data_IF_345057228368
#
_entry.id   IF_345057228368
#
_cell.length_a   1.000
_cell.length_b   1.000
_cell.length_c   1.000
_cell.angle_alpha   90.00
_cell.angle_beta   90.00
_cell.angle_gamma   90.00
#
_symmetry.space_group_name_H-M   'P 1'
#
loop_
_entity.id
_entity.type
_entity.pdbx_description
1 polymer ?
#
# COMPACT_ATOMS: atom_id res chain seq x y z
N UNK A 1 -1.59 -78.05 12.25
CA UNK A 1 0.38 -77.01 12.14
C UNK A 1 0.27 -76.11 11.72
N UNK A 2 0.79 -74.64 11.90
CA UNK A 2 1.23 -73.65 11.96
C UNK A 2 1.12 -72.89 10.25
N UNK A 3 1.37 -71.85 10.41
CA UNK A 3 2.02 -70.45 10.97
C UNK A 3 1.53 -68.94 10.44
N UNK A 4 1.38 -67.99 10.89
CA UNK A 4 1.29 -66.44 10.03
C UNK A 4 2.47 -66.02 9.59
N UNK A 5 2.08 -64.99 8.85
CA UNK A 5 2.85 -63.50 9.34
C UNK A 5 2.16 -62.69 8.62
N UNK A 6 1.64 -61.38 10.06
CA UNK A 6 2.42 -59.81 10.42
C UNK A 6 2.83 -59.11 8.56
N UNK A 7 1.96 -58.40 8.17
CA UNK A 7 1.91 -57.14 7.78
C UNK A 7 0.60 -56.56 7.34
N UNK A 8 -0.47 -56.08 7.48
CA UNK A 8 -1.38 -55.57 6.45
C UNK A 8 -2.26 -54.30 7.95
N UNK A 9 -1.85 -53.79 8.73
CA UNK A 9 -2.81 -53.41 10.27
C UNK A 9 -2.29 -52.23 10.71
N UNK A 10 -1.98 -51.07 10.05
CA UNK A 10 -0.62 -50.15 10.80
C UNK A 10 -1.76 -48.93 9.97
N UNK A 11 -2.65 -48.72 9.36
CA UNK A 11 -2.68 -47.72 8.62
C UNK A 11 -4.41 -47.25 9.05
N UNK A 12 -4.81 -47.73 10.45
CA UNK A 12 -6.14 -47.12 10.42
C UNK A 12 -6.05 -46.81 12.04
N UNK A 13 -5.29 -45.65 12.44
CA UNK A 13 -5.53 -44.97 13.64
C UNK A 13 -6.43 -44.21 13.68
N UNK A 14 -7.61 -44.43 12.96
CA UNK A 14 -8.73 -43.49 12.58
C UNK A 14 -9.44 -44.06 13.38
N UNK A 15 -10.06 -44.59 13.89
CA UNK A 15 -11.22 -44.98 14.78
C UNK A 15 -11.29 -45.38 16.24
N UNK A 16 -10.18 -45.11 17.21
CA UNK A 16 -10.16 -45.19 18.71
C UNK A 16 -9.62 -44.06 19.14
N UNK A 17 -9.54 -42.53 18.95
CA UNK A 17 -9.63 -41.42 19.18
C UNK A 17 -11.24 -41.00 19.75
N UNK A 18 -11.89 -41.85 19.72
CA UNK A 18 -13.70 -41.34 19.87
C UNK A 18 -14.06 -41.97 20.71
N UNK A 19 -13.47 -41.98 22.56
CA UNK A 19 -14.14 -42.48 23.89
C UNK A 19 -12.94 -42.15 24.87
N UNK A 20 -12.60 -41.10 25.28
CA UNK A 20 -12.00 -40.71 26.38
C UNK A 20 -12.17 -38.78 26.67
N UNK A 21 -13.36 -39.00 27.35
CA UNK A 21 -14.00 -37.59 27.86
C UNK A 21 -14.73 -36.60 27.13
N UNK A 22 -15.98 -36.93 26.93
CA UNK A 22 -16.62 -35.92 27.49
C UNK A 22 -16.32 -35.58 28.81
N UNK A 23 -17.12 -34.59 29.22
CA UNK A 23 -18.05 -33.83 30.52
C UNK A 23 -17.60 -33.67 32.07
N UNK A 24 -16.74 -32.81 32.05
CA UNK A 24 -17.04 -31.95 33.32
C UNK A 24 -16.32 -30.73 33.14
N UNK A 25 -18.14 -29.90 33.63
CA UNK A 25 -17.83 -28.61 33.64
C UNK A 25 -17.01 -28.15 34.90
N UNK A 26 -16.30 -26.95 34.97
CA UNK A 26 -15.81 -26.25 35.75
C UNK A 26 -16.22 -24.78 35.30
N UNK A 27 -16.83 -23.92 36.02
CA UNK A 27 -17.55 -22.42 35.83
C UNK A 27 -16.17 -21.75 35.25
N UNK A 28 -16.21 -20.41 34.21
CA UNK A 28 -15.64 -19.43 34.15
C UNK A 28 -15.33 -18.92 35.53
N UNK A 29 -14.80 -18.98 36.15
CA UNK A 29 -14.20 -17.13 37.11
C UNK A 29 -12.72 -16.58 36.70
N UNK A 30 -13.06 -15.51 36.45
CA UNK A 30 -12.00 -14.08 36.46
C UNK A 30 -11.26 -14.64 37.63
N UNK A 31 -10.38 -14.65 37.36
CA UNK A 31 -8.76 -14.74 37.96
C UNK A 31 -8.17 -13.72 37.08
N UNK A 32 -7.73 -12.52 37.52
CA UNK A 32 -7.14 -11.52 36.86
C UNK A 32 -5.47 -12.10 37.04
N UNK A 33 -4.96 -11.90 35.38
CA UNK A 33 -3.44 -12.58 35.06
C UNK A 33 -3.10 -10.72 35.27
N UNK A 34 -2.14 -11.07 37.07
CA UNK A 34 -1.48 -10.13 37.43
C UNK A 34 0.18 -10.44 36.53
N UNK A 35 -0.01 -10.09 35.31
CA UNK A 35 1.65 -9.97 34.53
C UNK A 35 2.06 -9.16 35.59
N UNK A 36 3.38 -9.73 36.33
CA UNK A 36 4.50 -8.81 37.17
C UNK A 36 4.61 -7.27 36.28
N UNK A 37 4.09 -6.81 37.00
CA UNK A 37 4.76 -5.29 37.08
C UNK A 37 5.39 -4.77 37.17
N UNK A 38 6.72 -4.53 36.48
CA UNK A 38 7.69 -4.36 36.12
C UNK A 38 7.67 -2.46 37.49
N UNK A 39 8.56 -2.03 37.92
CA UNK A 39 8.67 -0.95 38.65
C UNK A 39 8.49 0.28 37.80
N UNK A 40 7.70 1.35 38.14
CA UNK A 40 7.95 2.60 37.60
C UNK A 40 9.12 3.25 37.36
N UNK A 41 9.47 2.95 36.11
CA UNK A 41 10.87 4.13 36.30
C UNK A 41 10.61 4.80 36.04
N UNK A 42 11.12 5.55 37.51
CA UNK A 42 9.96 7.00 38.10
C UNK A 42 10.80 8.15 37.17
N UNK A 43 11.45 8.22 35.72
CA UNK A 43 11.99 8.65 34.65
C UNK A 43 11.93 8.06 33.39
N UNK A 44 10.88 8.16 32.07
CA UNK A 44 11.04 7.77 30.76
C UNK A 44 12.57 7.99 30.72
N UNK A 45 13.37 7.26 30.00
CA UNK A 45 15.15 7.64 29.45
C UNK A 45 14.73 8.58 27.95
N UNK A 46 13.69 8.95 27.73
CA UNK A 46 13.63 9.63 26.65
C UNK A 46 13.12 11.05 27.23
N UNK A 47 12.62 11.36 28.49
CA UNK A 47 12.62 12.42 28.80
C UNK A 47 13.81 13.11 29.36
N UNK A 48 15.03 12.89 28.75
CA UNK A 48 16.13 13.76 28.62
C UNK A 48 16.35 14.21 27.15
N UNK A 49 15.89 13.80 26.24
CA UNK A 49 16.17 14.32 24.90
C UNK A 49 15.24 15.68 25.15
N UNK A 50 15.93 16.71 24.42
CA UNK A 50 15.55 17.94 23.55
C UNK A 50 15.38 17.39 22.12
N UNK A 51 13.83 17.63 22.25
CA UNK A 51 13.21 16.99 21.45
C UNK A 51 12.84 18.84 20.70
N UNK A 52 12.12 19.36 19.54
CA UNK A 52 11.42 20.29 18.58
C UNK A 52 9.76 19.76 19.20
N UNK A 53 9.18 18.48 18.82
CA UNK A 53 8.08 17.75 18.81
C UNK A 53 8.22 17.35 19.81
N UNK A 54 7.35 16.21 20.62
CA UNK A 54 8.04 15.32 22.04
C UNK A 54 6.77 13.98 21.99
N UNK A 55 6.83 13.49 23.01
CA UNK A 55 6.56 11.79 23.28
C UNK A 55 5.56 11.75 24.34
N UNK A 56 4.16 11.16 23.56
CA UNK A 56 3.20 10.69 24.17
C UNK A 56 3.55 9.47 24.84
N UNK A 57 3.02 8.89 26.15
CA UNK A 57 2.81 8.10 27.15
C UNK A 57 1.49 7.36 26.93
N UNK A 58 0.63 8.02 27.58
CA UNK A 58 -0.54 8.09 27.29
C UNK A 58 -1.35 8.24 26.47
N UNK A 59 -2.40 7.52 26.17
CA UNK A 59 -3.33 7.72 24.90
C UNK A 59 -3.35 7.22 23.54
N UNK A 60 -2.37 6.22 24.04
CA UNK A 60 -1.64 5.93 22.37
C UNK A 60 -2.14 4.51 21.72
N UNK A 61 -3.56 4.43 21.61
CA UNK A 61 -4.56 3.51 21.33
C UNK A 61 -5.10 4.06 19.72
N UNK A 62 -4.89 5.39 19.43
CA UNK A 62 -4.93 5.75 17.69
C UNK A 62 -3.42 4.70 16.84
N UNK A 63 -2.25 4.76 17.46
CA UNK A 63 -1.75 4.24 16.79
C UNK A 63 -1.41 2.29 17.03
N UNK A 64 -1.83 2.17 18.00
CA UNK A 64 -2.00 0.74 18.25
C UNK A 64 -2.87 0.07 17.48
N UNK A 65 -3.86 0.42 16.66
CA UNK A 65 -4.72 -0.29 15.17
C UNK A 65 -4.03 -0.16 14.14
N UNK A 66 -4.16 -0.38 12.86
CA UNK A 66 -4.14 -0.37 11.71
C UNK A 66 -5.37 -0.51 10.75
N UNK A 67 -5.55 -0.19 9.41
CA UNK A 67 -6.64 -0.12 8.38
C UNK A 67 -7.16 -1.69 8.59
N UNK A 68 -6.32 -2.56 8.51
CA UNK A 68 -6.55 -4.63 8.59
C UNK A 68 -7.23 -4.53 9.84
N UNK A 69 -7.49 -3.85 11.08
CA UNK A 69 -8.46 -3.78 12.10
C UNK A 69 -7.89 -5.13 12.58
N UNK A 70 -7.19 -6.31 12.72
CA UNK A 70 -6.57 -7.39 13.07
C UNK A 70 -5.98 -7.68 13.97
N UNK A 71 -4.95 -6.58 14.61
CA UNK A 71 -4.22 -6.62 15.51
C UNK A 71 -4.18 -5.36 16.50
N UNK A 72 -3.64 -5.64 17.33
CA UNK A 72 -3.64 -4.35 18.19
C UNK A 72 -2.41 -4.42 19.32
N UNK A 73 -1.18 -3.51 18.80
CA UNK A 73 0.08 -3.60 20.29
C UNK A 73 0.34 -2.36 20.36
N UNK A 74 -0.12 -2.26 21.28
CA UNK A 74 -0.22 -0.80 22.17
C UNK A 74 1.81 -0.55 22.35
N UNK A 75 2.08 0.75 22.29
CA UNK A 75 3.05 1.14 22.19
C UNK A 75 3.59 1.56 23.66
N UNK A 76 5.16 1.38 23.94
CA UNK A 76 5.45 2.46 25.03
C UNK A 76 5.20 3.63 24.72
N UNK A 77 5.43 4.58 23.94
CA UNK A 77 5.62 5.67 23.59
C UNK A 77 5.06 6.12 22.15
N UNK A 78 4.69 7.60 21.87
CA UNK A 78 4.40 7.79 20.67
C UNK A 78 5.33 9.10 20.58
N UNK A 79 6.55 9.24 19.45
CA UNK A 79 7.30 10.27 19.30
C UNK A 79 6.01 11.35 17.92
N UNK A 80 5.89 12.07 18.24
CA UNK A 80 5.62 13.69 17.49
C UNK A 80 6.22 14.34 16.87
N UNK A 81 7.27 14.17 16.07
CA UNK A 81 8.46 14.46 15.42
C UNK A 81 7.78 15.76 14.75
N UNK A 82 8.58 17.00 15.37
CA UNK A 82 8.54 18.44 14.49
C UNK A 82 9.16 18.26 13.68
N UNK A 83 10.88 17.72 13.89
CA UNK A 83 11.70 18.06 13.32
C UNK A 83 12.47 16.70 12.51
N UNK A 84 13.30 16.45 11.64
CA UNK A 84 14.02 15.27 11.66
C UNK A 84 15.23 15.09 12.64
N UNK A 85 15.61 15.55 13.17
CA UNK A 85 16.27 15.68 14.29
C UNK A 85 16.01 15.52 15.76
N UNK A 86 14.36 15.10 15.73
CA UNK A 86 13.74 14.02 16.70
C UNK A 86 13.44 12.61 16.97
N UNK A 87 13.90 12.87 15.41
CA UNK A 87 13.80 10.75 14.54
C UNK A 87 15.12 10.34 15.46
N UNK A 88 16.24 11.55 14.56
CA UNK A 88 17.68 11.22 14.96
C UNK A 88 18.07 11.25 16.17
N UNK A 89 17.56 11.66 17.17
CA UNK A 89 17.92 11.74 18.48
C UNK A 89 16.54 10.72 19.21
N UNK A 90 16.04 10.52 18.64
CA UNK A 90 15.59 8.89 19.25
C UNK A 90 16.07 7.82 18.36
N UNK A 91 16.37 7.36 17.11
CA UNK A 91 16.81 6.25 17.00
C UNK A 91 18.58 6.34 17.55
N UNK A 92 19.05 7.38 17.69
CA UNK A 92 20.34 7.04 18.34
C UNK A 92 20.44 6.80 19.53
N UNK A 93 19.38 7.44 20.77
CA UNK A 93 18.72 6.83 21.81
C UNK A 93 18.90 5.32 22.27
N UNK A 94 17.81 4.66 21.27
CA UNK A 94 17.45 3.42 21.24
C UNK A 94 18.51 2.63 20.96
N UNK A 95 19.58 3.21 19.46
CA UNK A 95 21.22 2.05 19.54
C UNK A 95 21.90 2.47 20.57
N UNK A 96 21.79 3.45 21.04
CA UNK A 96 22.80 3.47 22.32
C UNK A 96 22.53 2.43 23.49
N UNK A 97 21.16 2.04 24.04
CA UNK A 97 21.00 1.49 24.81
C UNK A 97 21.30 -0.30 24.51
N UNK A 98 21.56 -0.43 23.34
CA UNK A 98 22.28 -1.60 22.72
C UNK A 98 21.52 -2.84 23.00
N UNK A 99 22.49 -4.10 22.60
CA UNK A 99 22.11 -5.28 22.46
C UNK A 99 20.87 -5.72 23.62
N UNK A 100 20.96 -5.52 24.85
CA UNK A 100 20.19 -5.23 26.03
C UNK A 100 19.23 -4.62 26.03
N UNK A 101 18.30 -3.78 25.35
CA UNK A 101 17.62 -3.03 25.50
C UNK A 101 16.33 -4.15 24.53
N UNK A 102 15.01 -4.39 25.03
CA UNK A 102 14.03 -4.55 23.89
C UNK A 102 13.46 -4.01 23.20
N UNK A 103 13.50 -2.01 23.45
CA UNK A 103 12.94 -1.70 22.66
C UNK A 103 12.59 -1.80 20.89
N UNK A 104 11.94 -1.39 20.08
CA UNK A 104 11.74 -1.56 18.98
C UNK A 104 11.37 -0.19 18.70
N UNK A 105 11.81 0.63 17.20
CA UNK A 105 10.85 1.25 16.73
C UNK A 105 9.61 1.38 15.26
N UNK A 106 8.84 1.52 15.33
CA UNK A 106 8.26 1.42 14.15
C UNK A 106 8.18 3.36 13.28
N UNK A 107 8.01 3.65 12.14
CA UNK A 107 7.69 4.32 11.32
C UNK A 107 6.10 4.49 11.26
N UNK A 108 5.04 5.14 11.39
CA UNK A 108 4.20 5.36 11.17
C UNK A 108 3.18 6.13 10.12
N UNK A 109 3.55 6.02 8.70
CA UNK A 109 2.68 7.04 8.17
C UNK A 109 1.06 6.69 8.55
N UNK A 110 0.49 6.75 7.36
CA UNK A 110 -1.37 6.80 7.23
C UNK A 110 -2.01 5.14 8.55
N UNK A 111 -1.23 4.49 8.68
CA UNK A 111 -1.80 2.83 9.35
C UNK A 111 -2.42 2.50 8.98
N UNK A 112 -1.98 2.46 6.60
CA UNK A 112 -3.20 1.41 6.44
C UNK A 112 -2.04 -0.16 5.67
N UNK A 113 -1.39 -0.46 6.74
CA UNK A 113 -0.58 -1.84 7.17
C UNK A 113 -2.31 -2.53 7.35
N UNK A 114 -2.23 -3.85 6.95
CA UNK A 114 -3.01 -4.76 7.82
C UNK A 114 -2.78 -5.72 8.88
N UNK A 115 -1.62 -5.85 8.92
CA UNK A 115 -1.09 -7.13 9.85
C UNK A 115 -0.21 -6.72 11.22
N UNK A 116 -0.43 -5.02 11.41
CA UNK A 116 1.01 -4.52 12.82
C UNK A 116 2.07 -4.26 12.06
N UNK A 117 2.41 -4.11 10.61
CA UNK A 117 3.35 -3.77 10.08
C UNK A 117 4.31 -2.14 10.49
N UNK A 118 3.32 -1.43 10.76
CA UNK A 118 3.23 -0.06 11.80
C UNK A 118 3.09 0.43 12.86
N UNK A 119 3.28 -0.83 13.94
CA UNK A 119 2.81 -0.79 15.06
C UNK A 119 4.37 -1.55 15.96
N UNK A 120 4.49 -1.23 17.27
CA UNK A 120 5.54 -1.45 18.03
C UNK A 120 5.13 -2.35 19.64
N UNK A 121 5.29 -3.22 19.29
CA UNK A 121 4.20 -3.85 20.83
C UNK A 121 5.99 -2.96 21.94
N UNK A 122 5.14 -2.59 23.34
CA UNK A 122 5.86 -2.20 23.86
C UNK A 122 7.37 -1.40 23.51
N UNK A 123 7.18 -0.73 22.56
CA UNK A 123 8.30 -0.15 21.73
C UNK A 123 7.53 1.29 21.23
N UNK A 124 8.66 2.11 20.47
CA UNK A 124 8.16 3.65 20.13
C UNK A 124 7.21 3.61 18.86
N UNK A 125 6.32 3.80 18.96
CA UNK A 125 5.73 4.43 17.26
C UNK A 125 6.26 6.16 16.64
N UNK A 126 6.69 6.59 15.87
CA UNK A 126 6.56 7.30 15.33
C UNK A 126 5.96 7.68 14.49
N UNK A 127 5.19 9.06 14.37
CA UNK A 127 3.63 9.66 13.94
C UNK A 127 4.19 10.55 12.31
N UNK A 128 4.71 9.55 11.47
CA UNK A 128 5.41 10.30 10.35
C UNK A 128 4.69 11.57 9.95
N UNK A 129 3.38 11.99 9.56
CA UNK A 129 2.80 12.71 9.64
C UNK A 129 2.61 14.25 10.71
N UNK A 130 3.10 13.75 11.49
CA UNK A 130 3.56 15.47 12.57
C UNK A 130 4.87 16.17 12.01
N UNK A 131 5.23 15.53 10.93
CA UNK A 131 6.60 16.54 10.75
C UNK A 131 6.17 17.69 9.79
N UNK A 132 4.77 17.21 9.35
CA UNK A 132 4.06 18.48 8.27
C UNK A 132 4.35 18.27 7.20
N UNK A 133 3.63 19.44 6.44
CA UNK A 133 3.65 19.69 4.50
C UNK A 133 4.72 20.74 5.00
N UNK A 134 5.33 21.04 5.70
CA UNK A 134 6.22 21.86 5.26
C UNK A 134 7.85 21.56 4.80
N UNK A 135 7.87 22.35 3.31
CA UNK A 135 8.53 21.82 2.60
C UNK A 135 8.79 21.01 1.39
N UNK A 136 7.19 20.92 0.75
CA UNK A 136 7.52 20.23 -0.37
C UNK A 136 7.76 21.21 -1.47
N UNK A 137 8.77 20.86 -2.22
CA UNK A 137 9.49 21.81 -3.24
C UNK A 137 9.25 21.23 -4.42
N UNK A 138 8.23 22.04 -5.61
CA UNK A 138 8.45 21.41 -6.65
C UNK A 138 9.23 21.86 -7.45
N UNK A 139 10.32 21.65 -8.62
CA UNK A 139 10.94 22.10 -9.15
C UNK A 139 10.91 21.89 -11.06
N UNK A 140 10.59 22.91 -11.02
CA UNK A 140 9.91 22.96 -13.05
C UNK A 140 11.47 22.99 -13.98
N UNK A 141 11.73 21.80 -14.90
CA UNK A 141 12.67 22.00 -15.89
C UNK A 141 12.55 20.95 -17.05
N UNK A 142 13.51 20.77 -17.51
CA UNK A 142 13.13 19.41 -18.83
C UNK A 142 12.62 18.32 -17.71
N UNK A 143 13.63 17.95 -16.44
CA UNK A 143 13.02 17.09 -15.94
C UNK A 143 12.81 16.82 -14.68
N UNK A 144 11.60 17.37 -15.15
CA UNK A 144 10.55 18.03 -13.25
C UNK A 144 10.83 17.54 -12.10
N UNK A 145 10.88 17.69 -11.39
CA UNK A 145 11.02 16.56 -9.68
C UNK A 145 10.11 17.35 -8.48
N UNK A 146 9.60 16.67 -7.34
CA UNK A 146 9.23 17.15 -6.27
C UNK A 146 9.90 16.92 -4.91
N UNK A 147 10.31 17.73 -4.00
CA UNK A 147 11.32 16.79 -3.37
C UNK A 147 9.74 16.75 -2.25
N UNK A 148 9.82 15.89 -1.45
CA UNK A 148 8.36 15.90 -0.10
C UNK A 148 8.83 14.90 0.75
N UNK A 149 8.25 15.35 1.89
CA UNK A 149 8.64 14.60 3.60
C UNK A 149 7.77 13.39 3.03
N UNK A 150 8.29 12.36 3.43
CA UNK A 150 8.38 11.09 3.87
C UNK A 150 6.97 10.97 4.64
N UNK A 151 6.66 11.54 5.30
CA UNK A 151 4.99 11.44 6.05
C UNK A 151 3.91 12.03 5.71
N UNK A 152 4.25 12.61 4.06
CA UNK A 152 3.59 13.55 3.39
C UNK A 152 2.48 12.44 2.56
N UNK A 153 1.20 13.09 2.36
CA UNK A 153 0.15 11.85 1.70
C UNK A 153 0.25 12.03 0.61
N UNK A 154 0.11 11.25 -0.43
CA UNK A 154 0.03 11.27 -2.78
C UNK A 154 -0.91 12.50 -2.37
N UNK A 155 -2.14 12.11 -2.28
CA UNK A 155 -3.43 13.58 -2.43
C UNK A 155 -2.80 14.75 -2.11
N UNK A 156 -1.57 15.36 -1.19
CA UNK A 156 -1.14 16.72 -1.06
C UNK A 156 -0.13 16.76 -1.95
N UNK A 157 0.85 15.78 -2.59
CA UNK A 157 1.59 16.17 -3.75
C UNK A 157 1.01 15.98 -4.61
N UNK A 158 -0.44 15.23 -5.13
CA UNK A 158 -0.66 15.61 -6.49
C UNK A 158 -1.21 17.12 -6.51
N UNK A 159 -1.97 17.96 -5.55
CA UNK A 159 -2.95 19.43 -5.45
C UNK A 159 -1.42 20.13 -5.49
N UNK A 160 0.01 20.16 -4.66
CA UNK A 160 0.82 20.77 -5.01
C UNK A 160 1.53 20.74 -6.09
N UNK A 161 1.28 19.61 -7.16
CA UNK A 161 2.66 19.23 -8.18
C UNK A 161 1.49 19.90 -9.53
N UNK A 162 0.15 20.01 -8.98
CA UNK A 162 -0.76 20.52 -10.12
C UNK A 162 -0.93 21.97 -9.97
N UNK A 163 -0.56 22.94 -9.30
CA UNK A 163 -0.36 24.39 -9.33
C UNK A 163 0.60 24.69 -10.39
N UNK A 164 1.47 23.60 -10.56
CA UNK A 164 2.56 23.67 -11.63
C UNK A 164 2.50 22.93 -13.00
N UNK A 165 0.70 22.70 -13.30
CA UNK A 165 0.80 21.84 -14.13
C UNK A 165 1.05 20.35 -14.24
N UNK A 166 2.12 20.21 -12.97
CA UNK A 166 2.53 18.39 -13.03
C UNK A 166 1.95 17.59 -12.38
N UNK A 167 2.54 16.09 -12.15
CA UNK A 167 1.84 15.16 -11.68
C UNK A 167 2.82 13.91 -11.60
N UNK A 168 2.84 13.72 -10.61
CA UNK A 168 3.78 11.89 -10.31
C UNK A 168 3.18 11.00 -11.78
N UNK A 169 4.03 10.15 -12.21
CA UNK A 169 3.82 9.22 -13.02
C UNK A 169 3.29 8.18 -12.69
N UNK A 170 3.62 7.92 -11.79
CA UNK A 170 3.02 6.68 -10.89
C UNK A 170 2.83 6.59 -9.92
N UNK A 171 1.40 5.69 -9.43
CA UNK A 171 0.92 6.02 -8.55
C UNK A 171 0.06 4.92 -7.44
N UNK A 172 -0.83 4.63 -6.78
CA UNK A 172 -1.32 4.10 -6.10
C UNK A 172 -3.00 4.41 -5.81
N UNK A 173 -4.07 3.18 -6.18
CA UNK A 173 -5.37 3.60 -6.24
C UNK A 173 -6.26 4.58 -5.43
N UNK A 174 -5.32 4.14 -4.33
CA UNK A 174 -5.69 5.40 -2.55
C UNK A 174 -4.76 6.30 -2.72
N UNK A 175 -5.34 7.52 -2.49
CA UNK A 175 -4.18 8.71 -2.72
C UNK A 175 -3.96 9.52 -0.77
N UNK A 176 -4.74 8.64 0.26
CA UNK A 176 -4.45 8.56 1.57
C UNK A 176 -3.02 7.91 2.25
N UNK A 177 -2.17 7.64 1.60
CA UNK A 177 -1.09 6.97 2.13
C UNK A 177 0.31 7.77 1.95
N UNK A 178 1.02 7.67 2.68
CA UNK A 178 2.11 8.21 2.96
C UNK A 178 2.98 7.60 1.72
N UNK A 179 4.02 8.92 1.31
CA UNK A 179 5.18 8.91 0.92
C UNK A 179 5.94 7.43 0.68
N UNK A 180 6.69 7.46 2.35
CA UNK A 180 7.29 6.87 2.70
C UNK A 180 6.93 5.24 2.58
N UNK A 181 5.64 5.30 3.16
CA UNK A 181 5.20 3.98 3.55
C UNK A 181 4.72 3.15 1.88
N UNK A 182 4.12 4.35 0.67
CA UNK A 182 4.20 3.37 -0.56
C UNK A 182 5.64 3.10 -0.89
N UNK A 183 6.99 3.92 -0.98
CA UNK A 183 8.13 3.09 -0.90
C UNK A 183 8.55 2.32 -0.63
N UNK A 184 8.26 1.97 0.81
CA UNK A 184 8.62 0.99 1.61
C UNK A 184 8.18 -0.57 0.97
N UNK A 185 7.09 -0.45 0.10
CA UNK A 185 6.70 -1.66 -0.03
C UNK A 185 6.84 -1.42 -1.78
N UNK A 186 6.40 -0.97 -2.76
CA UNK A 186 6.47 -0.65 -3.97
C UNK A 186 5.44 0.74 -4.34
N UNK A 187 4.30 0.62 -4.18
CA UNK A 187 3.51 1.20 -4.64
C UNK A 187 3.07 1.21 -6.11
N UNK A 188 2.14 0.76 -6.51
CA UNK A 188 1.52 -0.36 -7.44
C UNK A 188 0.42 0.58 -7.77
N UNK A 189 -0.70 0.51 -9.30
CA UNK A 189 -1.34 0.78 -9.59
C UNK A 189 -1.61 0.86 -11.50
N UNK A 190 -2.31 1.11 -11.80
CA UNK A 190 -2.90 0.84 -13.54
C UNK A 190 -1.83 1.18 -14.40
N UNK A 191 -1.05 2.54 -14.25
CA UNK A 191 0.26 2.89 -14.84
C UNK A 191 1.64 2.56 -14.76
N UNK A 192 1.89 1.11 -13.78
CA UNK A 192 2.92 0.82 -13.41
C UNK A 192 3.73 0.29 -14.67
N UNK A 193 2.84 -0.57 -15.48
CA UNK A 193 3.04 -1.58 -16.81
C UNK A 193 4.07 -0.13 -17.41
N UNK A 194 3.54 1.24 -17.62
CA UNK A 194 4.33 1.92 -17.80
C UNK A 194 5.57 2.23 -17.71
N UNK A 195 5.11 2.75 -16.29
CA UNK A 195 6.32 3.57 -15.52
C UNK A 195 6.80 2.66 -14.46
N UNK A 196 6.62 1.32 -14.07
CA UNK A 196 7.17 1.09 -12.88
C UNK A 196 6.24 1.33 -12.06
N UNK A 197 6.31 0.63 -10.35
CA UNK A 197 5.83 1.35 -9.37
C UNK A 197 6.24 2.22 -9.27
N UNK A 198 5.58 3.02 -7.81
CA UNK A 198 6.65 4.52 -7.22
C UNK A 198 8.24 4.25 -7.08
N UNK A 199 8.67 3.25 -6.68
CA UNK A 199 10.05 3.12 -6.34
C UNK A 199 10.76 2.57 -7.25
N UNK A 200 10.37 3.12 -8.46
CA UNK A 200 10.92 3.23 -9.90
C UNK A 200 10.94 4.85 -10.47
N UNK A 201 10.18 5.24 -9.73
CA UNK A 201 10.23 7.15 -9.70
C UNK A 201 10.65 7.88 -9.14
N UNK A 202 11.57 7.50 -8.14
CA UNK A 202 12.55 8.22 -7.47
C UNK A 202 13.84 8.59 -7.40
N UNK A 203 14.05 9.61 -7.32
CA UNK A 203 15.79 10.02 -7.86
C UNK A 203 16.92 10.17 -6.30
N UNK A 204 15.76 10.27 -5.46
CA UNK A 204 17.01 10.17 -3.98
C UNK A 204 15.81 10.08 -2.91
N UNK A 205 16.72 9.85 -1.89
CA UNK A 205 15.94 9.75 -0.33
C UNK A 205 16.96 10.33 0.28
N UNK A 206 16.31 10.95 1.65
CA UNK A 206 16.94 11.33 2.74
C UNK A 206 16.52 10.12 4.12
N UNK A 207 17.51 9.49 4.48
CA UNK A 207 16.95 8.21 5.12
C UNK A 207 17.56 8.39 6.60
N UNK A 208 16.91 8.60 7.91
CA UNK A 208 17.35 8.28 9.04
C UNK A 208 17.69 6.37 9.42
N UNK A 209 19.19 6.50 9.52
CA UNK A 209 19.09 4.30 9.53
C UNK A 209 18.61 4.18 11.04
N UNK A 210 18.86 2.55 11.51
CA UNK A 210 18.92 2.04 12.60
C UNK A 210 19.92 3.01 13.37
N UNK A 211 20.97 3.03 12.83
CA UNK A 211 21.88 3.73 14.03
C UNK A 211 21.71 5.11 14.43
N UNK A 212 20.79 5.91 13.99
CA UNK A 212 20.71 7.57 13.96
C UNK A 212 21.05 8.41 13.17
N UNK A 213 21.88 7.96 12.10
CA UNK A 213 22.45 8.33 10.82
C UNK A 213 21.50 9.04 9.87
N UNK A 214 21.80 10.54 9.33
CA UNK A 214 21.21 10.36 8.56
C UNK A 214 21.74 10.58 7.36
N UNK A 215 21.30 10.05 6.21
CA UNK A 215 22.11 9.64 4.82
C UNK A 215 21.32 10.45 3.83
N UNK A 216 21.90 10.82 2.67
CA UNK A 216 21.11 11.27 1.31
C UNK A 216 21.38 10.02 0.62
N UNK A 217 20.98 9.28 0.04
CA UNK A 217 21.27 8.60 -0.90
C UNK A 217 20.45 8.95 -2.44
N UNK A 218 21.02 8.24 -2.92
CA UNK A 218 20.67 8.21 -4.76
C UNK A 218 21.34 7.36 -5.46
N UNK A 219 21.05 6.38 -6.31
CA UNK A 219 22.02 5.72 -7.51
C UNK A 219 23.14 5.51 -7.43
N UNK A 220 23.80 6.72 -7.20
CA UNK A 220 24.94 7.40 -7.02
C UNK A 220 25.60 7.65 -6.13
N UNK A 221 24.69 7.51 -4.75
CA UNK A 221 25.99 8.21 -3.59
C UNK A 221 24.96 7.60 -2.47
N UNK A 222 25.45 6.08 -1.95
CA UNK A 222 25.13 5.21 -1.29
C UNK A 222 23.83 5.08 -1.53
N UNK A 223 24.27 3.82 -2.53
CA UNK A 223 23.68 2.91 -3.87
C UNK A 223 22.61 2.69 -2.98
N UNK A 224 23.46 1.30 -2.34
CA UNK A 224 22.88 0.10 -1.46
C UNK A 224 21.64 0.46 -0.63
N UNK A 225 22.30 1.55 -0.07
CA UNK A 225 21.26 2.12 0.88
C UNK A 225 19.60 2.31 0.74
N UNK A 226 19.72 3.25 -0.50
CA UNK A 226 18.84 3.98 -1.28
C UNK A 226 17.65 2.70 -2.16
N UNK A 227 19.15 1.39 -3.08
CA UNK A 227 18.03 0.35 -3.58
C UNK A 227 17.25 -0.77 -2.23
N UNK A 228 18.40 -1.25 -0.85
CA UNK A 228 17.82 -1.23 0.43
C UNK A 228 16.79 -0.79 0.21
N UNK A 229 15.90 0.74 0.85
CA UNK A 229 14.93 1.64 1.28
C UNK A 229 13.66 1.08 0.64
N UNK A 230 14.04 1.23 -1.01
CA UNK A 230 13.00 1.25 -1.79
C UNK A 230 12.26 -0.50 -1.61
N UNK A 231 10.75 -0.46 -1.29
CA UNK A 231 10.30 -2.17 -0.90
C UNK A 231 11.00 -2.48 0.35
N UNK A 232 11.88 -1.99 0.84
CA UNK A 232 12.38 -2.50 1.92
C UNK A 232 11.89 -2.55 3.15
N UNK A 233 10.20 -2.46 3.33
CA UNK A 233 9.42 -2.68 4.47
C UNK A 233 9.95 -1.96 5.58
N UNK A 234 10.56 -0.72 5.60
CA UNK A 234 10.90 -0.04 6.74
C UNK A 234 12.43 -0.37 7.50
N UNK A 235 13.13 -1.45 6.92
CA UNK A 235 13.88 -2.32 7.59
C UNK A 235 14.99 -1.29 8.19
N UNK A 236 15.56 -0.78 7.03
CA UNK A 236 16.97 0.01 6.68
C UNK A 236 17.13 1.41 7.46
N UNK A 237 15.64 2.03 7.85
CA UNK A 237 16.02 3.49 7.96
C UNK A 237 14.75 3.91 7.91
N UNK A 238 14.05 5.41 8.58
CA UNK A 238 12.74 5.72 8.48
C UNK A 238 13.11 6.93 7.36
N UNK A 239 12.81 6.63 6.21
CA UNK A 239 12.39 7.54 4.93
C UNK A 239 11.89 9.18 5.38
N UNK A 240 12.98 10.36 5.34
CA UNK A 240 12.33 11.96 5.78
C UNK A 240 12.01 12.11 4.73
N UNK A 241 12.50 12.44 4.04
CA UNK A 241 12.22 12.97 2.45
C UNK A 241 12.83 12.23 1.29
N UNK A 242 11.82 12.21 0.26
CA UNK A 242 11.65 11.35 -1.56
C UNK A 242 11.88 12.84 -2.36
N UNK A 243 12.61 12.43 -3.24
CA UNK A 243 12.79 13.37 -4.79
C UNK A 243 11.85 12.15 -5.56
N UNK A 244 10.81 13.39 -5.94
CA UNK A 244 10.03 12.32 -6.96
C UNK A 244 10.15 12.88 -8.40
N UNK A 245 9.97 11.70 -9.47
CA UNK A 245 9.76 12.28 -11.10
C UNK A 245 8.51 12.99 -11.16
N UNK A 246 8.23 13.80 -11.66
CA UNK A 246 6.69 14.69 -12.20
C UNK A 246 6.77 14.32 -14.02
N UNK A 247 5.40 14.51 -14.32
CA UNK A 247 5.26 14.94 -15.82
C UNK A 247 4.16 15.51 -16.10
N UNK A 248 4.01 16.39 -17.25
CA UNK A 248 2.70 17.45 -17.22
C UNK A 248 1.62 16.57 -17.01
N UNK A 249 0.44 16.93 -16.06
CA UNK A 249 -0.76 16.67 -15.68
C UNK A 249 -1.50 17.03 -16.63
N UNK A 250 -2.61 15.89 -16.99
CA UNK A 250 -3.10 15.90 -18.46
C UNK A 250 -4.73 16.49 -17.38
N UNK A 251 -5.00 17.51 -18.34
CA UNK A 251 -6.49 18.39 -17.92
C UNK A 251 -7.47 17.59 -17.26
N UNK A 252 -7.72 16.41 -18.92
CA UNK A 252 -9.04 15.62 -18.47
C UNK A 252 -8.50 14.12 -18.05
N UNK A 253 -9.18 13.03 -18.07
CA UNK A 253 -9.05 11.61 -18.40
C UNK A 253 -10.24 11.16 -18.98
N UNK A 254 -10.51 10.48 -20.06
CA UNK A 254 -11.16 9.45 -20.88
C UNK A 254 -11.13 8.15 -20.25
N UNK A 255 -11.89 7.77 -18.94
CA UNK A 255 -12.28 6.27 -17.93
C UNK A 255 -13.01 5.68 -18.79
N UNK A 256 -12.82 4.39 -19.43
CA UNK A 256 -13.42 3.21 -19.93
C UNK A 256 -13.45 1.79 -19.39
N UNK A 257 -14.47 1.28 -18.95
CA UNK A 257 -14.81 0.03 -18.61
C UNK A 257 -15.34 -0.97 -19.64
N UNK A 258 -14.98 -2.00 -19.93
CA UNK A 258 -15.19 -2.95 -20.62
C UNK A 258 -15.15 -4.77 -19.76
N UNK A 259 -16.68 -5.63 -20.21
CA UNK A 259 -16.78 -6.96 -19.51
C UNK A 259 -16.13 -8.07 -20.35
N UNK A 260 -16.38 -8.78 -19.98
CA UNK A 260 -15.58 -10.35 -20.57
C UNK A 260 -15.90 -11.37 -19.77
N UNK A 261 -16.79 -12.49 -20.35
CA UNK A 261 -17.19 -13.58 -20.38
C UNK A 261 -16.25 -14.54 -19.90
N UNK A 262 -15.47 -14.98 -20.48
CA UNK A 262 -14.65 -15.21 -20.80
C UNK A 262 -12.59 -14.91 -20.32
N UNK A 263 -12.36 -15.66 -19.47
CA UNK A 263 -11.11 -15.69 -18.77
C UNK A 263 -9.70 -15.10 -19.53
N UNK A 264 -9.39 -16.43 -20.91
CA UNK A 264 -8.51 -16.10 -21.18
C UNK A 264 -8.21 -15.20 -22.57
N UNK A 265 -9.82 -14.71 -22.72
CA UNK A 265 -9.47 -13.19 -24.03
C UNK A 265 -9.66 -11.78 -23.13
N UNK A 266 -9.65 -12.25 -21.65
CA UNK A 266 -9.42 -10.67 -20.98
C UNK A 266 -8.21 -10.95 -20.45
N UNK A 267 -7.35 -11.99 -20.49
CA UNK A 267 -5.67 -11.43 -20.01
C UNK A 267 -5.18 -11.97 -21.22
N UNK A 268 -5.48 -12.29 -22.21
CA UNK A 268 -4.64 -11.81 -23.75
C UNK A 268 -4.88 -10.37 -24.25
N UNK A 269 -5.86 -10.09 -23.69
CA UNK A 269 -6.31 -8.23 -24.14
C UNK A 269 -5.66 -7.22 -23.23
N UNK A 270 -5.45 -7.59 -21.85
CA UNK A 270 -4.77 -7.51 -20.96
C UNK A 270 -3.03 -7.09 -21.39
N UNK A 271 -2.83 -8.27 -21.80
CA UNK A 271 -1.36 -8.16 -21.48
C UNK A 271 -0.87 -7.92 -23.11
N UNK A 272 -1.47 -7.79 -24.86
CA UNK A 272 -1.30 -6.87 -25.67
C UNK A 272 -1.47 -5.95 -25.08
N UNK A 273 -2.56 -5.45 -24.35
CA UNK A 273 -2.48 -3.81 -24.01
C UNK A 273 -1.31 -3.41 -23.50
N UNK A 274 -0.87 -3.94 -22.41
CA UNK A 274 0.34 -3.18 -21.87
C UNK A 274 1.82 -3.38 -22.37
N UNK A 275 1.63 -4.39 -23.35
CA UNK A 275 2.83 -4.97 -24.22
C UNK A 275 3.14 -3.55 -25.23
N UNK A 276 2.22 -3.13 -26.06
CA UNK A 276 1.90 -2.04 -26.78
C UNK A 276 2.17 -0.89 -26.78
N UNK A 277 3.01 -0.11 -27.94
CA UNK A 277 3.65 0.96 -27.77
C UNK A 277 2.87 2.15 -27.96
N UNK A 278 1.74 2.06 -28.48
CA UNK A 278 0.88 2.90 -28.22
C UNK A 278 -0.89 2.42 -27.64
N UNK A 279 -0.76 2.53 -26.51
CA UNK A 279 -1.60 2.62 -25.51
C UNK A 279 -2.55 3.11 -24.08
N UNK A 280 -3.28 2.52 -23.85
CA UNK A 280 -4.18 3.36 -22.72
C UNK A 280 -2.93 4.06 -21.74
N UNK A 281 -2.98 4.86 -20.69
CA UNK A 281 -2.28 5.23 -19.57
C UNK A 281 -2.22 4.84 -18.07
N UNK A 282 -3.79 4.34 -18.37
CA UNK A 282 -3.85 3.01 -16.78
C UNK A 282 -4.57 2.02 -17.88
N UNK A 283 -4.19 0.61 -16.82
CA UNK A 283 -4.79 -0.53 -17.77
C UNK A 283 -5.13 -1.36 -15.89
N UNK A 284 -5.92 -1.78 -15.67
CA UNK A 284 -6.14 -2.59 -14.05
C UNK A 284 -7.49 -3.65 -14.77
N UNK A 285 -7.40 -4.74 -13.96
CA UNK A 285 -8.48 -5.60 -14.19
C UNK A 285 -9.06 -6.36 -12.55
N UNK A 286 -10.79 -6.36 -12.91
CA UNK A 286 -11.28 -6.84 -11.96
C UNK A 286 -12.33 -8.34 -12.11
N UNK A 287 -11.73 -9.02 -11.05
CA UNK A 287 -12.68 -10.55 -11.07
C UNK A 287 -14.36 -10.11 -10.48
N UNK A 288 -14.89 -10.40 -10.99
CA UNK A 288 -16.03 -10.46 -10.86
C UNK A 288 -17.49 -11.69 -10.49
N UNK A 289 -17.30 -11.65 -9.31
CA UNK A 289 -18.07 -13.34 -9.19
C UNK A 289 -19.55 -13.25 -8.72
N UNK A 290 -20.34 -14.08 -9.16
CA UNK A 290 -21.96 -13.73 -8.84
C UNK A 290 -22.46 -12.48 -8.42
N UNK A 291 -22.10 -11.48 -8.60
CA UNK A 291 -22.63 -10.23 -8.30
C UNK A 291 -23.67 -9.68 -9.07
N UNK A 292 -24.64 -9.44 -9.15
CA UNK A 292 -26.03 -9.13 -9.66
C UNK A 292 -26.25 -7.57 -9.82
N UNK A 293 -26.99 -6.79 -10.87
CA UNK A 293 -26.95 -5.46 -11.10
C UNK A 293 -25.79 -4.93 -11.35
N UNK A 294 -24.69 -5.53 -11.66
CA UNK A 294 -23.33 -5.19 -11.98
C UNK A 294 -23.56 -3.57 -12.73
N UNK A 295 -24.17 -3.56 -13.50
CA UNK A 295 -24.30 -2.16 -14.72
C UNK A 295 -25.14 -1.54 -14.10
N UNK A 296 -26.26 -1.61 -13.42
CA UNK A 296 -26.93 -0.45 -12.80
C UNK A 296 -26.79 0.22 -12.16
N UNK A 297 -25.09 -0.45 -11.34
CA UNK A 297 -24.12 0.73 -10.25
C UNK A 297 -23.39 1.45 -11.32
N UNK A 298 -22.88 1.07 -12.26
CA UNK A 298 -22.30 1.97 -13.36
C UNK A 298 -22.89 2.94 -13.58
N UNK A 299 -24.47 2.81 -13.86
CA UNK A 299 -24.84 4.20 -14.49
C UNK A 299 -24.74 4.95 -14.23
N UNK A 300 -24.31 5.09 -11.79
CA UNK A 300 -24.57 6.04 -11.78
C UNK A 300 -23.12 7.23 -12.15
N UNK A 301 -22.41 6.41 -12.47
CA UNK A 301 -20.82 7.38 -13.30
C UNK A 301 -20.32 7.38 -14.56
N UNK A 302 -20.87 5.89 -15.48
CA UNK A 302 -20.75 5.83 -16.74
C UNK A 302 -21.79 5.86 -17.61
N UNK A 303 -21.41 6.60 -18.80
CA UNK A 303 -22.56 6.05 -19.69
C UNK A 303 -22.14 4.90 -20.49
N UNK A 304 -23.33 4.39 -21.00
CA UNK A 304 -22.98 3.04 -22.21
C UNK A 304 -22.82 3.53 -23.61
N UNK A 305 -22.15 3.19 -24.22
CA UNK A 305 -21.95 3.42 -25.24
C UNK A 305 -23.33 2.81 -26.10
N UNK A 306 -23.91 1.67 -25.82
CA UNK A 306 -25.31 1.08 -26.17
C UNK A 306 -26.07 0.93 -24.98
N UNK A 307 -26.50 1.72 -24.77
CA UNK A 307 -27.93 1.54 -23.55
C UNK A 307 -28.98 0.66 -23.67
N UNK A 308 -29.19 0.41 -24.89
CA UNK A 308 -30.24 -0.48 -25.26
C UNK A 308 -29.36 -1.97 -25.30
N UNK A 309 -28.39 -2.52 -25.74
CA UNK A 309 -27.65 -3.73 -25.13
C UNK A 309 -27.54 -3.78 -24.40
N UNK A 310 -26.95 -2.79 -23.32
CA UNK A 310 -26.39 -2.67 -21.69
C UNK A 310 -27.75 -3.22 -20.83
N UNK A 311 -29.19 -2.33 -21.31
CA UNK A 311 -30.21 -3.22 -20.33
C UNK A 311 -30.55 -4.18 -20.71
N UNK A 312 -30.40 -5.43 -21.17
CA UNK A 312 -30.21 -6.35 -21.72
C UNK A 312 -29.59 -7.41 -20.75
N UNK A 313 -28.41 -6.93 -20.80
CA UNK A 313 -27.19 -7.79 -20.37
C UNK A 313 -27.48 -8.19 -18.75
N UNK A 314 -27.58 -9.17 -18.24
CA UNK A 314 -27.35 -9.93 -17.06
C UNK A 314 -26.28 -10.77 -16.61
N UNK A 315 -25.96 -10.13 -15.74
CA UNK A 315 -25.03 -10.57 -14.48
C UNK A 315 -25.06 -11.80 -13.42
N UNK A 316 -26.71 -12.10 -13.19
CA UNK A 316 -26.72 -13.20 -12.34
C UNK A 316 -25.81 -14.65 -12.64
N UNK A 317 -25.31 -15.09 -11.22
CA UNK A 317 -24.53 -16.25 -11.27
C UNK A 317 -23.56 -16.69 -12.24
N UNK A 318 -22.52 -15.76 -12.50
CA UNK A 318 -21.59 -15.59 -13.99
C UNK A 318 -20.79 -15.02 -12.67
N UNK A 319 -19.33 -15.71 -13.64
CA UNK A 319 -17.89 -14.57 -13.06
C UNK A 319 -18.13 -13.88 -14.61
N UNK A 320 -17.57 -12.95 -14.49
CA UNK A 320 -17.26 -11.55 -15.32
C UNK A 320 -15.90 -11.28 -15.02
N UNK A 321 -15.18 -10.66 -15.83
CA UNK A 321 -14.18 -10.08 -16.24
C UNK A 321 -14.52 -8.19 -16.50
N UNK A 322 -13.23 -7.92 -15.65
CA UNK A 322 -13.77 -6.56 -16.18
C UNK A 322 -12.31 -5.72 -16.71
N UNK A 323 -12.29 -5.03 -17.88
CA UNK A 323 -10.38 -4.56 -18.08
C UNK A 323 -11.31 -3.33 -17.78
N UNK A 324 -10.55 -2.49 -16.91
CA UNK A 324 -10.25 -0.71 -16.74
C UNK A 324 -9.60 -0.12 -17.40
N UNK A 325 -9.50 0.60 -18.00
CA UNK A 325 -8.92 1.42 -18.21
C UNK A 325 -8.59 2.26 -18.72
N UNK A 326 -7.50 4.08 -18.78
CA UNK A 326 -7.68 5.49 -19.29
C UNK A 326 -6.89 5.74 -20.01
N UNK A 327 -7.77 6.87 -20.74
CA UNK A 327 -6.66 8.02 -21.58
C UNK A 327 -6.41 9.13 -21.30
N UNK A 328 -5.57 9.68 -20.78
CA UNK A 328 -5.32 11.09 -20.91
C UNK A 328 -5.58 12.01 -21.51
N UNK A 329 -6.05 13.18 -22.03
CA UNK A 329 -6.75 13.87 -22.49
C UNK A 329 -5.89 15.05 -22.29
N UNK A 330 -5.98 16.09 -23.09
CA UNK A 330 -5.84 17.66 -23.05
C UNK A 330 -6.81 18.48 -24.36
N UNK A 331 -7.27 19.05 -23.81
CA UNK A 331 -8.72 19.88 -24.71
C UNK A 331 -7.82 20.66 -25.89
N UNK A 332 -6.78 21.32 -25.60
CA UNK A 332 -6.11 22.13 -26.65
C UNK A 332 -4.94 21.38 -27.29
N UNK A 333 -4.84 20.33 -27.09
CA UNK A 333 -4.10 19.34 -28.31
C UNK A 333 -4.68 18.51 -29.32
N UNK A 334 -4.40 18.20 -30.29
CA UNK A 334 -5.19 17.40 -30.93
C UNK A 334 -5.11 15.37 -30.45
N UNK A 335 -5.61 15.06 -30.83
CA UNK A 335 -5.87 13.68 -30.19
C UNK A 335 -5.65 12.64 -31.24
N UNK A 336 -4.24 12.08 -30.60
CA UNK A 336 -3.79 10.81 -30.89
C UNK A 336 -4.60 9.50 -30.34
N UNK A 337 -5.61 9.06 -31.85
CA UNK A 337 -6.99 8.37 -30.86
C UNK A 337 -5.94 6.99 -31.34
N UNK A 338 -6.15 5.98 -30.32
CA UNK A 338 -5.73 4.48 -30.57
C UNK A 338 -6.81 3.71 -30.98
N UNK A 339 -7.30 3.94 -32.32
CA UNK A 339 -8.21 2.99 -33.28
C UNK A 339 -7.26 1.73 -33.25
N UNK A 340 -6.30 1.16 -33.11
CA UNK A 340 -6.38 0.38 -33.35
C UNK A 340 -6.46 -0.69 -32.18
N UNK A 341 -5.68 -0.65 -31.19
CA UNK A 341 -6.80 -1.26 -29.71
C UNK A 341 -7.67 -1.08 -29.06
N UNK A 342 -8.27 0.23 -29.56
CA UNK A 342 -9.89 0.28 -29.63
C UNK A 342 -10.63 -0.47 -30.12
N UNK A 343 -10.69 -0.58 -31.73
CA UNK A 343 -11.08 -1.68 -32.69
C UNK A 343 -11.42 -2.79 -32.08
N UNK A 344 -9.92 -3.61 -31.60
CA UNK A 344 -9.96 -4.79 -31.07
C UNK A 344 -10.78 -5.29 -30.08
N UNK A 345 -10.85 -4.22 -28.91
CA UNK A 345 -11.79 -4.30 -27.75
C UNK A 345 -13.14 -3.99 -28.31
N UNK A 346 -13.18 -3.69 -28.83
CA UNK A 346 -14.99 -3.11 -29.98
C UNK A 346 -14.98 -4.57 -30.20
N UNK A 347 -14.01 -5.34 -31.67
CA UNK A 347 -14.06 -6.37 -32.27
C UNK A 347 -14.88 -7.26 -31.25
N UNK A 348 -13.92 -7.83 -30.04
CA UNK A 348 -13.72 -8.76 -28.87
C UNK A 348 -14.82 -8.56 -28.02
N UNK A 349 -15.52 -7.43 -28.14
CA UNK A 349 -16.52 -7.30 -26.91
C UNK A 349 -18.07 -7.76 -27.65
N UNK A 350 -17.90 -7.06 -29.11
CA UNK A 350 -19.15 -7.27 -29.87
C UNK A 350 -19.40 -9.15 -30.62
N UNK A 351 -18.20 -9.35 -30.60
CA UNK A 351 -18.34 -11.01 -31.05
C UNK A 351 -18.91 -11.79 -29.33
N UNK A 352 -18.82 -11.17 -27.97
CA UNK A 352 -18.96 -12.21 -27.30
C UNK A 352 -20.37 -11.19 -26.31
N UNK A 353 -20.97 -10.40 -26.92
CA UNK A 353 -22.56 -9.73 -26.36
C UNK A 353 -22.01 -9.13 -25.45
N UNK A 354 -20.47 -8.58 -25.02
CA UNK A 354 -20.23 -7.89 -24.08
C UNK A 354 -20.63 -6.06 -23.95
N UNK A 355 -20.49 -5.59 -22.97
CA UNK A 355 -20.77 -3.85 -22.73
C UNK A 355 -19.92 -3.37 -22.51
N UNK A 356 -19.83 -1.91 -23.33
CA UNK A 356 -18.75 -1.13 -23.17
C UNK A 356 -19.33 -0.01 -22.71
N UNK A 357 -18.35 0.78 -22.10
CA UNK A 357 -18.91 2.04 -21.05
C UNK A 357 -17.78 2.78 -20.53
#
# INVERSE_FOLDING_TARGET
MKSTPISYLHNRAVKLLMLLFLSSFTANTNLGSNLPSTPPIKTSPFNVLSLNGHFEFQDTQHVANDFGNRFRFPPYAVLRPESVSDIVATLKLVYEMGPSSNLTVAARGHGHSLQGQAQALGGIVIEMESLGSRGMRVHVGEFPYIDVSGGELWINVLHESLKHGLAPKSWTDYLHLTVGGTLSNAGVSGQAFRHGPQINNVRGLEIITGKGEMLNCSPEKNADLFYGALGGLGQFGVITRARIDLETAPKMVRWIRVLYSDFSTFTEDQEMLISAKTTFDYIEGFVIINRTGLLNNWRSSFDPEDPLQASKFSSDGQTLYCIEMTKNLNPDKPHITNKVSEARIENNTQQQSNCTY
#
